data_IF_506933544041
#
_entry.id   IF_506933544041
#
_cell.length_a   1.000
_cell.length_b   1.000
_cell.length_c   1.000
_cell.angle_alpha   90.00
_cell.angle_beta   90.00
_cell.angle_gamma   90.00
#
_symmetry.space_group_name_H-M   'P 1'
#
loop_
_entity.id
_entity.type
_entity.pdbx_description
1 polymer ?
#
# COMPACT_ATOMS: atom_id res chain seq x y z
N UNK A 1 -16.44 15.18 -16.87
CA UNK A 1 -15.56 14.28 -17.97
C UNK A 1 -14.63 13.36 -17.85
N UNK A 2 -15.12 12.01 -18.12
CA UNK A 2 -14.61 10.76 -18.30
C UNK A 2 -13.44 10.52 -19.44
N UNK A 3 -11.93 10.54 -18.69
CA UNK A 3 -10.86 10.21 -19.57
C UNK A 3 -10.48 8.37 -19.39
N UNK A 4 -10.61 8.17 -20.49
CA UNK A 4 -10.58 6.93 -21.56
C UNK A 4 -9.11 6.43 -21.71
N UNK A 5 -8.39 5.63 -21.23
CA UNK A 5 -6.91 5.46 -21.51
C UNK A 5 -6.81 3.86 -21.78
N UNK A 6 -6.05 3.49 -22.45
CA UNK A 6 -5.29 2.32 -22.96
C UNK A 6 -4.84 1.36 -21.98
N UNK A 7 -4.36 0.15 -21.45
CA UNK A 7 -3.78 -0.70 -20.65
C UNK A 7 -2.16 -0.40 -21.07
N UNK A 8 -1.50 0.61 -22.41
CA UNK A 8 -0.10 1.09 -22.63
C UNK A 8 -0.06 2.49 -22.18
N UNK A 9 -1.12 3.03 -22.36
CA UNK A 9 -1.07 4.11 -21.82
C UNK A 9 -1.18 4.29 -19.58
N UNK A 10 -1.94 3.22 -19.23
CA UNK A 10 -1.81 2.97 -18.23
C UNK A 10 -0.18 2.55 -17.75
N UNK A 11 0.38 1.92 -18.66
CA UNK A 11 1.96 1.58 -18.22
C UNK A 11 2.77 2.50 -18.03
N UNK A 12 2.53 3.46 -19.03
CA UNK A 12 3.44 4.59 -18.93
C UNK A 12 2.90 5.87 -18.21
N UNK A 13 1.55 6.23 -17.95
CA UNK A 13 1.05 6.69 -16.63
C UNK A 13 2.04 6.12 -15.43
N UNK A 14 2.07 4.97 -14.86
CA UNK A 14 2.21 3.92 -14.17
C UNK A 14 3.96 4.50 -13.80
N UNK A 15 4.45 4.46 -15.14
CA UNK A 15 6.34 4.85 -15.46
C UNK A 15 6.72 5.85 -15.12
N UNK A 16 5.70 7.35 -15.25
CA UNK A 16 6.35 8.47 -15.34
C UNK A 16 5.87 8.57 -14.06
N UNK A 17 4.67 8.10 -12.89
CA UNK A 17 4.59 8.23 -11.92
C UNK A 17 5.76 7.87 -10.44
N UNK A 18 6.44 6.66 -11.32
CA UNK A 18 7.34 5.73 -10.69
C UNK A 18 8.74 6.55 -10.52
N UNK A 19 8.74 8.10 -11.06
CA UNK A 19 9.97 8.81 -10.86
C UNK A 19 10.00 9.24 -9.72
N UNK A 20 8.84 9.73 -9.34
CA UNK A 20 8.84 10.93 -7.84
C UNK A 20 8.23 10.20 -6.49
N UNK A 21 6.94 8.90 -7.20
CA UNK A 21 6.23 8.03 -6.18
C UNK A 21 6.39 6.52 -6.34
N UNK A 22 6.29 6.06 -4.84
CA UNK A 22 5.76 4.54 -5.01
C UNK A 22 4.72 4.51 -5.23
N UNK A 23 4.57 3.66 -6.36
CA UNK A 23 2.98 3.46 -6.85
C UNK A 23 2.31 1.88 -6.42
N UNK A 24 1.78 1.57 -5.16
CA UNK A 24 1.12 0.20 -4.99
C UNK A 24 -0.14 -0.01 -5.61
N UNK A 25 -0.09 -1.42 -5.55
CA UNK A 25 -1.64 -1.94 -5.88
C UNK A 25 -1.56 -3.15 -5.69
N UNK A 26 -3.30 -3.55 -5.90
CA UNK A 26 -2.99 -5.59 -5.63
C UNK A 26 -2.45 -5.77 -6.62
N UNK A 27 -1.35 -6.66 -6.27
CA UNK A 27 -0.57 -7.67 -7.39
C UNK A 27 0.05 -8.70 -7.07
N UNK A 28 0.04 -9.93 -7.73
CA UNK A 28 -0.49 -11.55 -7.76
C UNK A 28 1.31 -11.32 -7.60
N UNK A 29 1.82 -11.56 -5.93
CA UNK A 29 3.32 -12.89 -5.63
C UNK A 29 2.77 -13.97 -5.95
N UNK A 30 3.87 -14.46 -7.30
CA UNK A 30 3.75 -15.01 -7.91
C UNK A 30 4.05 -16.79 -6.76
N UNK A 31 3.25 -18.12 -6.37
CA UNK A 31 2.95 -18.96 -5.83
C UNK A 31 3.74 -18.97 -4.33
N UNK A 32 2.99 -17.35 -3.68
CA UNK A 32 3.13 -16.83 -2.69
C UNK A 32 1.62 -17.49 -1.99
N UNK A 33 0.81 -18.12 -2.02
CA UNK A 33 -0.47 -18.14 -1.76
C UNK A 33 -0.86 -19.72 -0.66
N UNK A 34 -2.04 -19.57 -0.25
CA UNK A 34 -1.98 -20.53 1.11
C UNK A 34 -1.96 -22.37 0.39
N UNK A 35 -2.37 -22.19 -0.99
CA UNK A 35 -2.34 -23.46 -1.37
C UNK A 35 -1.26 -23.86 -2.42
N UNK A 36 -0.82 -24.80 -2.57
CA UNK A 36 0.21 -25.38 -3.79
C UNK A 36 -0.35 -24.70 -4.59
N UNK A 37 0.76 -23.85 -5.76
CA UNK A 37 0.68 -23.44 -6.93
C UNK A 37 -0.19 -22.39 -7.22
N UNK A 38 -0.48 -21.76 -6.21
CA UNK A 38 -1.81 -20.51 -5.84
C UNK A 38 -1.21 -19.10 -5.80
N UNK A 39 -0.96 -17.93 -6.38
CA UNK A 39 -0.27 -17.06 -6.14
C UNK A 39 -1.50 -16.26 -5.03
N UNK A 40 -0.49 -15.37 -3.98
CA UNK A 40 -1.16 -14.10 -3.53
C UNK A 40 -1.46 -12.85 -3.88
N UNK A 41 -2.74 -12.68 -3.46
CA UNK A 41 -2.83 -11.01 -3.95
C UNK A 41 -2.71 -10.22 -2.93
N UNK A 42 -1.25 -9.31 -3.03
CA UNK A 42 -0.72 -8.50 -1.91
C UNK A 42 -1.04 -7.09 -2.38
N UNK A 43 -0.58 -6.26 -1.42
CA UNK A 43 -0.50 -4.94 -2.54
C UNK A 43 0.88 -4.90 -2.56
N UNK A 44 1.56 -4.27 -3.78
CA UNK A 44 2.92 -4.49 -4.06
C UNK A 44 2.92 -3.55 -4.97
N UNK A 45 4.51 -2.76 -5.39
CA UNK A 45 4.68 -2.19 -6.09
C UNK A 45 4.52 -2.38 -7.56
N UNK A 46 3.77 -1.51 -8.01
CA UNK A 46 3.70 -1.56 -9.63
C UNK A 46 4.81 -0.69 -10.87
N UNK A 47 4.64 -1.06 -12.11
CA UNK A 47 5.29 -0.76 -13.19
C UNK A 47 4.83 -0.35 -14.52
N UNK A 48 3.47 -1.55 -14.47
CA UNK A 48 2.29 -0.85 -15.28
C UNK A 48 1.16 -1.95 -15.31
N UNK A 49 0.11 -1.56 -16.36
CA UNK A 49 -0.59 -2.27 -16.08
C UNK A 49 -1.00 -4.07 -15.58
N UNK A 50 0.22 -4.67 -16.22
CA UNK A 50 -0.13 -6.37 -15.98
C UNK A 50 0.07 -6.70 -14.48
N UNK A 51 0.60 -5.35 -14.08
CA UNK A 51 0.84 -5.80 -12.43
C UNK A 51 -0.47 -5.54 -11.42
N UNK A 52 -0.83 -5.07 -12.04
CA UNK A 52 -2.78 -4.65 -11.17
C UNK A 52 -3.39 -5.79 -11.07
N UNK A 53 -3.79 -6.45 -10.75
CA UNK A 53 -5.10 -7.20 -9.89
C UNK A 53 -6.32 -6.33 -9.53
N UNK A 54 -7.05 -6.60 -10.74
CA UNK A 54 -8.62 -5.33 -10.23
C UNK A 54 -9.77 -6.85 -10.01
N UNK A 55 -9.67 -7.91 -10.77
CA UNK A 55 -10.67 -8.60 -11.05
C UNK A 55 -10.73 -9.27 -9.91
N UNK A 56 -9.75 -9.77 -8.74
CA UNK A 56 -9.81 -10.29 -7.78
C UNK A 56 -9.41 -9.46 -6.37
N UNK A 57 -9.90 -10.21 -5.34
CA UNK A 57 -10.14 -9.24 -3.87
C UNK A 57 -8.64 -9.95 -3.33
N UNK A 58 -7.75 -8.14 -3.06
CA UNK A 58 -6.73 -8.41 -2.33
C UNK A 58 -7.02 -9.40 -1.07
N UNK A 59 -5.72 -10.57 -0.82
CA UNK A 59 -5.82 -11.23 0.84
C UNK A 59 -5.02 -10.58 1.41
N UNK A 60 -4.12 -9.69 1.43
CA UNK A 60 -3.75 -8.47 2.65
C UNK A 60 -4.37 -7.19 2.29
N UNK A 61 -4.60 -6.32 3.35
CA UNK A 61 -4.93 -5.38 3.75
C UNK A 61 -3.32 -3.90 3.06
N UNK A 62 -3.61 -2.71 2.73
CA UNK A 62 -2.75 -2.26 2.23
C UNK A 62 -1.97 -1.52 3.23
N UNK A 63 -2.54 -2.14 4.67
CA UNK A 63 -1.69 -1.50 6.01
C UNK A 63 -0.61 -2.27 5.97
N UNK A 64 -0.20 -3.45 5.46
CA UNK A 64 0.98 -3.91 5.14
C UNK A 64 2.22 -3.18 4.63
N UNK A 65 1.90 -1.63 3.64
CA UNK A 65 2.62 -0.70 3.38
C UNK A 65 3.29 -0.17 4.56
N UNK A 66 2.06 0.20 5.45
CA UNK A 66 2.61 1.40 6.67
C UNK A 66 3.03 0.58 7.75
N UNK A 67 2.69 -0.60 8.34
CA UNK A 67 2.88 -2.17 8.83
C UNK A 67 3.37 -3.33 8.19
N UNK A 68 4.46 -2.94 7.79
CA UNK A 68 5.06 -4.71 7.64
C UNK A 68 5.12 -5.75 9.09
N UNK A 69 5.21 -6.49 8.43
CA UNK A 69 5.94 -7.78 9.62
C UNK A 69 6.68 -7.71 10.02
N UNK A 70 7.92 -7.54 9.86
CA UNK A 70 9.31 -7.17 10.08
C UNK A 70 9.54 -5.43 9.69
N UNK A 71 9.77 -4.86 11.00
CA UNK A 71 10.28 -3.52 11.04
C UNK A 71 11.27 -3.52 11.61
N UNK A 72 12.53 -2.59 11.73
CA UNK A 72 13.47 -2.12 12.54
C UNK A 72 13.43 -1.18 12.78
N UNK A 73 12.91 -0.73 14.36
CA UNK A 73 12.32 0.33 14.43
C UNK A 73 13.83 1.37 16.00
N UNK A 74 14.90 0.32 16.18
CA UNK A 74 15.64 1.14 16.85
C UNK A 74 17.45 0.44 16.28
N UNK A 75 18.32 1.26 16.24
CA UNK A 75 19.46 0.63 16.20
C UNK A 75 20.63 0.86 17.62
N UNK A 76 20.93 -0.27 18.09
CA UNK A 76 21.69 -0.08 19.44
C UNK A 76 22.78 0.16 19.32
N UNK A 77 24.19 1.01 19.71
CA UNK A 77 25.07 1.25 19.93
C UNK A 77 25.75 1.31 21.27
N UNK A 78 26.50 0.09 21.99
CA UNK A 78 26.83 0.02 23.49
C UNK A 78 25.63 1.30 24.56
N UNK A 79 26.00 2.58 24.38
CA UNK A 79 25.57 3.65 25.13
C UNK A 79 24.36 4.23 24.63
N UNK A 80 24.02 4.12 23.30
CA UNK A 80 23.40 4.95 22.21
C UNK A 80 22.21 4.23 21.54
N UNK A 81 21.11 4.54 21.87
CA UNK A 81 19.86 3.95 21.03
C UNK A 81 19.35 5.15 20.07
N UNK A 82 19.30 4.67 18.81
CA UNK A 82 19.14 5.68 17.27
C UNK A 82 17.45 4.68 16.77
N UNK A 83 16.74 6.11 16.75
CA UNK A 83 15.41 5.53 15.88
C UNK A 83 15.99 5.08 14.67
N UNK A 84 15.68 4.09 13.37
CA UNK A 84 16.07 3.65 12.63
C UNK A 84 15.03 4.75 11.84
N UNK A 85 15.94 4.66 10.40
CA UNK A 85 15.37 5.60 9.54
C UNK A 85 14.29 5.30 8.91
N UNK A 86 12.98 5.92 8.73
CA UNK A 86 12.16 5.68 8.19
C UNK A 86 11.83 6.48 6.64
N UNK A 87 11.80 5.45 5.38
CA UNK A 87 11.56 5.62 3.93
C UNK A 87 10.10 6.56 3.96
N UNK A 88 10.56 8.02 4.13
CA UNK A 88 9.29 8.47 3.66
C UNK A 88 9.48 9.01 2.32
N UNK A 89 9.96 8.63 1.34
CA UNK A 89 9.23 8.84 -0.32
C UNK A 89 7.63 8.85 -0.67
N UNK A 90 7.31 9.68 -1.21
CA UNK A 90 5.71 9.80 -1.43
C UNK A 90 5.18 8.71 -1.89
N UNK A 91 4.13 7.87 -1.69
CA UNK A 91 3.16 6.77 -2.04
C UNK A 91 1.82 6.78 -2.78
N UNK A 92 1.62 6.73 -3.86
CA UNK A 92 0.64 6.18 -4.27
C UNK A 92 0.05 5.18 -3.85
N UNK A 93 -1.15 4.76 -3.31
CA UNK A 93 -1.90 3.51 -3.41
C UNK A 93 -3.36 3.19 -4.10
N UNK A 94 -3.62 2.79 -5.03
CA UNK A 94 -4.71 1.95 -6.12
C UNK A 94 -5.10 1.57 -4.90
N UNK A 95 -6.26 1.49 -4.36
CA UNK A 95 -7.18 0.76 -3.46
C UNK A 95 -8.48 0.54 -3.38
N UNK A 96 -9.25 -0.50 -3.10
CA UNK A 96 -10.64 -0.39 -3.19
C UNK A 96 -11.23 0.64 -2.33
N UNK A 97 -12.37 0.92 -1.84
CA UNK A 97 -13.33 1.92 -1.07
C UNK A 97 -13.21 0.83 0.07
N UNK A 98 -13.52 -0.59 -0.12
CA UNK A 98 -13.44 -0.96 1.23
C UNK A 98 -12.07 -1.24 2.08
N UNK A 99 -10.96 -1.04 1.33
CA UNK A 99 -9.41 -0.84 2.04
C UNK A 99 -9.20 0.46 2.48
N UNK A 100 -9.70 1.66 1.88
CA UNK A 100 -9.63 2.94 2.17
C UNK A 100 -10.65 3.01 3.57
N UNK A 101 -11.74 2.70 3.79
CA UNK A 101 -12.40 2.64 4.50
C UNK A 101 -11.99 2.05 5.81
N UNK A 102 -11.16 0.73 5.67
CA UNK A 102 -10.54 -0.05 6.62
C UNK A 102 -8.99 0.90 7.08
N UNK A 103 -8.47 1.69 5.71
CA UNK A 103 -7.52 2.67 6.35
C UNK A 103 -7.86 3.34 7.39
N UNK A 104 -9.45 4.18 6.95
CA UNK A 104 -9.86 5.33 8.22
C UNK A 104 -10.01 4.79 9.33
N UNK A 105 -10.52 3.29 9.32
CA UNK A 105 -10.38 3.11 11.30
C UNK A 105 -9.26 2.54 11.61
N UNK A 106 -8.00 2.47 10.52
CA UNK A 106 -6.84 2.05 11.71
C UNK A 106 -6.38 3.60 11.64
N UNK A 107 -6.39 4.73 10.61
CA UNK A 107 -5.95 5.90 11.22
C UNK A 107 -6.25 6.51 12.39
N UNK A 108 -7.76 6.32 12.43
CA UNK A 108 -8.46 6.87 14.15
C UNK A 108 -7.54 5.70 15.29
N UNK A 109 -6.90 4.32 15.40
CA UNK A 109 -7.02 3.45 15.93
C UNK A 109 -5.02 4.14 16.42
N UNK A 110 -4.59 4.57 15.07
CA UNK A 110 -2.84 4.86 15.47
C UNK A 110 -2.60 5.92 15.84
N UNK A 111 -3.98 7.14 15.52
CA UNK A 111 -3.26 8.33 15.86
C UNK A 111 -4.30 8.90 16.65
N UNK A 112 -5.80 8.55 17.35
CA UNK A 112 -6.47 9.41 17.60
C UNK A 112 -7.23 8.37 18.98
N UNK A 113 -6.79 7.26 19.41
CA UNK A 113 -6.95 6.61 20.08
C UNK A 113 -6.32 6.40 21.39
N UNK A 114 -6.63 7.28 22.48
CA UNK A 114 -6.21 7.23 23.75
C UNK A 114 -5.75 8.78 23.49
N UNK A 115 -4.42 9.32 24.90
CA UNK A 115 -3.84 10.35 24.33
C UNK A 115 -2.49 10.67 23.80
N UNK A 116 -2.08 9.55 22.77
CA UNK A 116 -1.24 9.57 21.79
C UNK A 116 -1.36 9.43 20.24
N UNK A 117 -0.43 10.09 19.20
CA UNK A 117 -0.30 9.57 18.29
C UNK A 117 1.13 8.39 17.83
N UNK A 118 0.89 7.48 17.27
CA UNK A 118 1.85 6.50 16.55
C UNK A 118 2.75 7.38 15.61
N UNK A 119 4.13 7.56 16.41
CA UNK A 119 5.07 8.61 15.76
C UNK A 119 5.48 7.90 14.03
N UNK A 120 5.33 6.41 13.86
CA UNK A 120 6.21 6.22 12.55
C UNK A 120 4.73 5.92 11.85
N UNK A 121 3.39 5.07 12.45
CA UNK A 121 2.62 5.37 11.31
C UNK A 121 2.42 6.94 10.86
N UNK A 122 2.19 7.80 11.68
CA UNK A 122 1.86 9.16 11.04
C UNK A 122 2.91 9.86 10.57
N UNK A 123 4.25 9.45 10.36
CA UNK A 123 5.05 9.84 9.71
C UNK A 123 4.78 9.62 7.97
N UNK A 124 4.66 8.10 7.90
CA UNK A 124 3.99 7.51 6.63
C UNK A 124 3.05 7.65 6.05
N UNK A 125 1.91 8.11 6.90
CA UNK A 125 0.44 8.07 6.59
C UNK A 125 0.46 9.03 6.02
N UNK A 126 1.05 10.54 6.56
CA UNK A 126 1.10 12.19 5.71
C UNK A 126 1.46 12.16 3.97
N UNK A 127 2.46 10.87 4.07
CA UNK A 127 3.34 10.33 2.46
C UNK A 127 2.57 9.96 2.04
N UNK A 128 1.50 9.02 1.98
CA UNK A 128 0.33 8.00 1.83
C UNK A 128 -1.06 9.46 0.80
N UNK A 129 -0.79 8.81 -0.65
CA UNK A 129 -2.19 9.21 -1.39
C UNK A 129 -3.17 7.92 -1.68
N UNK A 130 -4.01 7.97 -1.56
CA UNK A 130 -5.11 6.89 -2.02
C UNK A 130 -5.67 7.10 -3.66
N UNK A 131 -5.78 6.04 -4.71
CA UNK A 131 -6.25 6.62 -5.90
C UNK A 131 -7.35 5.11 -5.47
N UNK A 132 -8.39 5.79 -5.85
CA UNK A 132 -9.91 4.23 -5.81
C UNK A 132 -10.28 3.62 -6.80
N UNK A 133 -9.87 2.56 -6.98
CA UNK A 133 -10.15 1.60 -7.59
C UNK A 133 -11.78 0.96 -7.42
N UNK A 134 -12.77 1.54 -8.40
CA UNK A 134 -13.85 0.79 -8.53
C UNK A 134 -14.07 -0.47 -8.65
N UNK A 135 -14.97 -0.97 -8.15
CA UNK A 135 -15.71 -2.59 -7.97
C UNK A 135 -17.02 -2.55 -8.28
N UNK A 136 -17.65 -3.48 -10.22
CA UNK A 136 -18.69 -3.54 -10.53
C UNK A 136 -19.53 -3.74 -9.26
N UNK A 137 -19.14 -5.16 -8.43
CA UNK A 137 -20.25 -5.57 -7.27
C UNK A 137 -19.21 -6.15 -5.90
N UNK A 138 -19.47 -6.30 -5.11
CA UNK A 138 -19.05 -7.06 -3.77
C UNK A 138 -17.93 -8.13 -4.18
N UNK A 139 -17.23 -8.40 -3.51
CA UNK A 139 -16.07 -9.66 -3.66
C UNK A 139 -16.72 -9.90 -2.50
N UNK A 140 -17.83 -11.51 -2.74
CA UNK A 140 -18.39 -12.03 -1.38
C UNK A 140 -16.94 -12.98 -0.82
#
# INVERSE_FOLDING_TARGET
>A
MAIKITPDEFSLLIQRLNKKWRVFAPSAEFRGGRFSDTDNIIYQRISGWRDLIWHEKSHMSPNTIIAPITETLFYFDKDTIQIAETDISPIIIFARACDINAMSRLDYMYLSNGNNSDYSYQLLREHIRFVLIECEESFE
#
